data_IF_681901810196
#
_entry.id   IF_681901810196
#
_cell.length_a   1.000
_cell.length_b   1.000
_cell.length_c   1.000
_cell.angle_alpha   90.00
_cell.angle_beta   90.00
_cell.angle_gamma   90.00
#
_symmetry.space_group_name_H-M   'P 1'
#
loop_
_entity.id
_entity.type
_entity.pdbx_description
1 polymer ?
#
# COMPACT_ATOMS: atom_id res chain seq x y z
N UNK A 1 8.52 2.08 -13.31
CA UNK A 1 8.36 0.82 -12.42
C UNK A 1 7.93 0.49 -11.36
N UNK A 2 8.89 1.10 -10.43
CA UNK A 2 8.36 0.90 -8.85
C UNK A 2 6.83 2.40 -8.39
N UNK A 3 7.04 3.68 -8.91
CA UNK A 3 5.84 4.38 -8.85
C UNK A 3 5.17 3.93 -9.17
N UNK A 4 4.39 3.32 -9.92
CA UNK A 4 3.54 3.01 -10.81
C UNK A 4 2.56 1.65 -9.89
N UNK A 5 3.66 0.81 -9.10
CA UNK A 5 2.90 -0.19 -7.99
C UNK A 5 2.51 0.93 -6.87
N UNK A 6 3.23 1.52 -6.50
CA UNK A 6 2.79 2.61 -5.43
C UNK A 6 1.94 3.28 -5.41
N UNK A 7 1.49 3.68 -6.96
CA UNK A 7 0.47 4.67 -6.74
C UNK A 7 -0.82 3.66 -7.05
N UNK A 8 -0.57 2.54 -7.82
CA UNK A 8 -2.13 1.65 -7.85
C UNK A 8 -2.36 0.69 -6.57
N UNK A 9 -1.27 0.92 -5.85
CA UNK A 9 -1.65 0.02 -4.27
C UNK A 9 -2.03 1.14 -3.48
N UNK A 10 -1.68 1.99 -3.38
CA UNK A 10 -2.09 3.55 -2.44
C UNK A 10 -3.52 3.63 -2.59
N UNK A 11 -3.88 3.87 -3.62
CA UNK A 11 -5.17 4.70 -4.49
C UNK A 11 -6.15 3.50 -3.89
N UNK A 12 -6.03 1.90 -4.25
CA UNK A 12 -6.85 1.21 -4.11
C UNK A 12 -7.08 0.68 -2.17
N UNK A 13 -6.20 0.75 -1.71
CA UNK A 13 -5.87 0.62 -0.35
C UNK A 13 -6.75 2.22 0.62
N UNK A 14 -5.94 3.05 -0.14
CA UNK A 14 -6.97 4.55 0.46
C UNK A 14 -8.39 4.40 0.48
N UNK A 15 -8.92 4.05 -1.24
CA UNK A 15 -10.17 3.96 -1.94
C UNK A 15 -11.21 2.56 -0.45
N UNK A 16 -10.35 1.31 -0.67
CA UNK A 16 -10.90 0.46 0.46
C UNK A 16 -11.36 1.23 1.90
N UNK A 17 -10.40 1.88 2.40
CA UNK A 17 -10.45 1.94 3.70
C UNK A 17 -11.41 3.27 4.52
N UNK A 18 -10.95 4.33 3.42
CA UNK A 18 -11.49 5.98 3.40
C UNK A 18 -13.13 6.23 3.03
N UNK A 19 -13.66 5.08 2.08
CA UNK A 19 -13.93 5.39 0.71
C UNK A 19 -14.46 6.38 0.10
N UNK A 20 -15.62 7.32 -0.42
CA UNK A 20 -15.66 8.67 -1.19
C UNK A 20 -15.32 10.01 -0.22
N UNK A 21 -14.61 10.51 -0.23
CA UNK A 21 -14.05 11.57 0.39
C UNK A 21 -13.93 12.76 -0.80
N UNK A 22 -14.32 13.98 0.12
CA UNK A 22 -14.32 14.96 -0.95
C UNK A 22 -12.68 15.28 -1.32
N UNK A 23 -12.84 15.89 -1.99
CA UNK A 23 -11.02 16.16 -3.37
C UNK A 23 -10.37 17.37 -1.89
N UNK A 24 -9.04 16.87 -1.37
CA UNK A 24 -8.40 17.39 -0.70
C UNK A 24 -6.60 16.85 -0.96
N UNK A 25 -6.09 17.82 -1.03
CA UNK A 25 -4.79 17.93 -1.70
C UNK A 25 -3.75 17.39 -0.41
N UNK A 26 -4.32 16.90 0.92
CA UNK A 26 -3.58 15.81 1.46
C UNK A 26 -3.80 14.34 1.14
N UNK A 27 -4.57 14.03 0.41
CA UNK A 27 -4.73 12.88 -0.12
C UNK A 27 -3.97 12.02 -0.92
N UNK A 28 -3.46 12.82 -2.15
CA UNK A 28 -2.16 12.03 -2.83
C UNK A 28 -0.90 11.85 -2.03
N UNK A 29 -0.88 12.86 -1.01
CA UNK A 29 0.78 12.68 -0.63
C UNK A 29 0.56 11.25 1.07
N UNK A 30 -0.90 11.29 1.15
CA UNK A 30 -1.35 10.20 2.11
C UNK A 30 -1.10 8.74 1.73
N UNK A 31 -1.43 8.74 0.56
CA UNK A 31 -1.77 7.70 -0.64
C UNK A 31 0.04 7.34 -0.63
N UNK A 32 0.59 7.97 -1.42
CA UNK A 32 2.07 7.97 -1.31
C UNK A 32 3.01 7.28 -0.42
N UNK A 33 2.70 8.06 0.96
CA UNK A 33 3.39 8.03 2.43
C UNK A 33 2.97 6.53 2.69
N UNK A 34 1.97 6.24 3.23
CA UNK A 34 1.33 4.57 2.74
C UNK A 34 1.73 3.72 2.07
N UNK A 35 2.22 3.73 1.44
CA UNK A 35 2.60 2.62 0.14
C UNK A 35 4.21 2.35 0.13
N UNK A 36 4.83 4.02 0.61
CA UNK A 36 6.56 3.88 0.33
C UNK A 36 7.08 3.35 1.86
N UNK A 37 6.18 3.58 2.58
CA UNK A 37 7.04 3.20 3.96
C UNK A 37 6.21 1.60 4.07
N UNK A 38 5.36 1.33 3.53
CA UNK A 38 5.56 -0.41 2.93
C UNK A 38 6.68 -1.03 2.70
N UNK A 39 7.27 -0.56 1.82
CA UNK A 39 8.25 -1.38 1.09
C UNK A 39 9.56 -1.44 2.25
N UNK A 40 9.55 -0.45 2.72
CA UNK A 40 10.77 -0.91 4.01
C UNK A 40 10.25 -1.79 4.75
N UNK A 41 9.37 -2.54 5.16
CA UNK A 41 9.19 -3.42 5.74
C UNK A 41 8.69 -2.88 7.17
N UNK A 42 7.87 -1.13 7.44
CA UNK A 42 7.07 -0.87 8.25
C UNK A 42 5.83 -1.23 8.24
N UNK A 43 5.10 -1.87 9.26
CA UNK A 43 3.72 -2.47 9.70
C UNK A 43 2.54 -1.91 9.97
N UNK A 44 2.76 -0.18 9.71
CA UNK A 44 1.72 0.22 10.24
C UNK A 44 0.39 0.08 9.58
N UNK A 45 -0.01 -0.55 8.27
CA UNK A 45 -1.01 -0.79 7.45
C UNK A 45 -1.62 -2.16 8.28
N UNK A 46 -1.43 -2.88 8.67
CA UNK A 46 -1.06 -4.60 9.47
C UNK A 46 -2.32 -3.93 11.03
N UNK A 47 -2.14 -2.54 11.45
CA UNK A 47 -2.84 -2.52 12.52
C UNK A 47 -3.64 -1.51 11.71
N UNK A 48 -3.90 -0.99 10.58
CA UNK A 48 -5.48 -0.58 9.97
C UNK A 48 -5.76 -1.12 9.70
N UNK A 49 -5.94 -2.29 9.12
CA UNK A 49 -6.29 -3.32 8.41
C UNK A 49 -6.86 -4.29 10.10
N UNK A 50 -6.25 -4.54 11.28
CA UNK A 50 -6.97 -4.82 12.21
C UNK A 50 -8.12 -4.07 13.06
N UNK A 51 -8.08 -3.01 12.52
CA UNK A 51 -8.41 -1.77 13.17
C UNK A 51 -10.19 -1.75 12.27
N UNK A 52 -9.83 -1.88 11.58
CA UNK A 52 -10.71 -2.03 9.91
C UNK A 52 -11.52 -3.42 9.71
N UNK A 53 -11.18 -4.59 10.80
CA UNK A 53 -11.29 -6.10 9.84
C UNK A 53 -12.96 -6.40 9.52
N UNK A 54 -14.01 -5.12 10.03
CA UNK A 54 -15.21 -5.40 10.10
C UNK A 54 -16.05 -5.48 8.49
N UNK A 55 -15.45 -4.65 7.95
CA UNK A 55 -15.86 -4.12 6.63
C UNK A 55 -15.08 -4.98 5.47
N UNK A 56 -14.01 -4.65 5.64
CA UNK A 56 -13.07 -5.26 4.43
C UNK A 56 -11.69 -5.93 4.64
N UNK A 57 -11.50 -6.54 5.62
CA UNK A 57 -9.97 -6.80 6.45
C UNK A 57 -9.59 -7.69 5.79
N UNK A 58 -10.14 -8.83 4.84
CA UNK A 58 -9.43 -9.86 4.24
C UNK A 58 -8.87 -9.40 2.84
N UNK A 59 -9.77 -8.37 2.05
CA UNK A 59 -9.49 -7.79 0.77
C UNK A 59 -8.19 -6.76 1.20
N UNK A 60 -8.07 -6.33 1.99
CA UNK A 60 -6.97 -5.22 2.76
C UNK A 60 -5.89 -6.10 2.80
N UNK A 61 -5.79 -7.15 3.86
CA UNK A 61 -4.76 -8.11 3.91
C UNK A 61 -4.13 -8.92 2.45
N UNK A 62 -5.25 -9.23 1.60
CA UNK A 62 -4.76 -9.54 0.69
C UNK A 62 -4.11 -8.64 -0.21
N UNK A 63 -4.18 -7.49 -0.38
CA UNK A 63 -3.80 -6.54 -1.30
C UNK A 63 -2.53 -7.02 -0.72
N UNK A 64 -2.11 -6.02 0.45
CA UNK A 64 -1.21 -5.93 1.16
C UNK A 64 0.26 -6.91 1.11
N UNK A 65 -0.40 -8.50 1.05
CA UNK A 65 0.50 -9.52 1.01
C UNK A 65 0.95 -9.74 -0.54
N UNK A 66 0.39 -9.57 -1.23
CA UNK A 66 0.47 -9.02 -2.97
C UNK A 66 1.51 -7.95 -2.69
N UNK A 67 0.94 -6.39 -2.57
CA UNK A 67 2.16 -5.63 -2.67
C UNK A 67 3.74 -5.85 -2.43
N UNK A 68 3.69 -6.35 -0.96
CA UNK A 68 4.72 -6.59 -0.11
C UNK A 68 5.75 -7.73 -0.88
N UNK A 69 5.15 -9.00 -1.65
CA UNK A 69 5.43 -10.05 -2.42
C UNK A 69 5.89 -9.51 -3.22
N UNK A 70 5.65 -8.74 -4.29
CA UNK A 70 5.54 -7.81 -5.57
C UNK A 70 7.06 -7.20 -5.30
N UNK A 71 6.31 -6.02 -4.32
CA UNK A 71 7.81 -4.96 -3.85
C UNK A 71 8.98 -5.42 -2.98
N UNK A 72 8.88 -6.15 -2.40
CA UNK A 72 10.43 -6.85 -1.77
C UNK A 72 10.81 -7.79 -1.95
N UNK A 73 10.19 -8.87 -2.81
CA UNK A 73 10.41 -10.23 -3.15
C UNK A 73 11.04 -9.95 -4.79
N UNK A 74 10.01 -9.13 -5.88
CA UNK A 74 10.28 -9.20 -7.08
C UNK A 74 11.35 -7.98 -7.52
N UNK A 75 10.64 -6.54 -7.07
CA UNK A 75 11.61 -5.34 -7.67
C UNK A 75 12.39 -4.91 -6.75
N UNK A 76 12.69 -5.48 -5.50
CA UNK A 76 13.86 -4.66 -4.70
C UNK A 76 15.04 -5.65 -4.62
N UNK A 77 14.98 -6.89 -5.10
CA UNK A 77 15.95 -7.90 -5.83
C UNK A 77 16.14 -7.94 -7.22
N UNK A 78 15.61 -7.14 -8.05
CA UNK A 78 15.84 -6.87 -9.12
C UNK A 78 16.86 -5.75 -9.55
N UNK A 79 16.18 -4.89 -8.50
CA UNK A 79 16.96 -3.76 -8.47
C UNK A 79 18.82 -3.86 -7.88
N UNK A 80 18.56 -5.01 -7.09
CA UNK A 80 19.57 -5.53 -6.45
C UNK A 80 20.74 -5.78 -7.50
N UNK A 81 19.51 -7.06 -8.33
CA UNK A 81 20.30 -7.30 -9.65
C UNK A 81 20.86 -6.70 -10.56
N UNK A 82 20.92 -5.35 -10.63
CA UNK A 82 20.95 -4.58 -11.71
C UNK A 82 22.46 -3.53 -11.24
N UNK A 83 22.43 -3.87 -10.04
CA UNK A 83 23.58 -2.64 -9.54
C UNK A 83 24.79 -3.18 -9.63
#
# INVERSE_FOLDING_TARGET
MLTVFILGFGVCFHSLIYGTKVLSWHIPRDIINLAYWQMFGELSLLQLIDKNYHANGYALFILLVIYMTIVSVLLINLLIAML
#
